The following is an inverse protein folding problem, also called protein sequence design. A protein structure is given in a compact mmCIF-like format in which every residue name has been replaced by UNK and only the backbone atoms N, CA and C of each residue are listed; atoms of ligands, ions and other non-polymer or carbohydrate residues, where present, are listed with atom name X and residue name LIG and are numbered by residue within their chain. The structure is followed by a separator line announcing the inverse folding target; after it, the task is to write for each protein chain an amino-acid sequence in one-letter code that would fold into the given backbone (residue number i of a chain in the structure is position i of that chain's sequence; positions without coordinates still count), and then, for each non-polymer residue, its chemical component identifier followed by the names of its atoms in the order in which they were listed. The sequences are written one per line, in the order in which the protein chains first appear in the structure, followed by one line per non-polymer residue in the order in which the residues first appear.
data_IF_498098959059
#
_entry.id   IF_498098959059
#
_cell.length_a   1.000
_cell.length_b   1.000
_cell.length_c   1.000
_cell.angle_alpha   90.00
_cell.angle_beta   90.00
_cell.angle_gamma   90.00
#
_symmetry.space_group_name_H-M   'P 1'
#
loop_
_entity.id
_entity.type
_entity.pdbx_description
1 polymer ?
#
# COMPACT_ATOMS: atom_id res chain seq x y z
N UNK A 1 4.28 0.34 -18.23
CA UNK A 1 2.46 -0.49 -17.30
C UNK A 1 1.21 0.41 -18.12
N UNK A 2 1.04 1.74 -18.19
CA UNK A 2 0.18 2.41 -19.10
C UNK A 2 -0.06 2.07 -20.66
N UNK A 3 1.25 1.44 -21.07
CA UNK A 3 1.05 1.68 -22.30
C UNK A 3 0.42 -0.22 -22.32
N UNK A 4 0.71 -0.86 -21.53
CA UNK A 4 -0.16 -2.48 -21.51
C UNK A 4 -1.56 -2.21 -21.16
N UNK A 5 -1.68 -1.52 -20.09
CA UNK A 5 -3.20 -1.51 -19.73
C UNK A 5 -3.98 -0.74 -20.98
N UNK A 6 -3.73 -0.03 -21.99
CA UNK A 6 -3.88 0.55 -23.30
C UNK A 6 -3.98 0.08 -24.45
N UNK A 7 -3.42 -1.10 -24.51
CA UNK A 7 -3.62 -1.40 -25.48
C UNK A 7 -4.26 -2.85 -26.06
N UNK A 8 -4.28 -3.14 -26.84
CA UNK A 8 -5.81 -3.92 -27.81
C UNK A 8 -6.01 -5.17 -26.95
N UNK A 9 -4.65 -5.58 -27.14
CA UNK A 9 -4.81 -7.04 -25.76
C UNK A 9 -4.03 -6.53 -24.64
N UNK A 10 -5.38 -6.53 -23.48
CA UNK A 10 -4.90 -6.30 -21.80
C UNK A 10 -4.56 -7.10 -21.37
N UNK A 11 -3.47 -7.27 -20.11
CA UNK A 11 -3.50 -7.87 -19.06
C UNK A 11 -4.61 -8.51 -18.02
N UNK A 12 -4.85 -9.59 -17.97
CA UNK A 12 -6.12 -10.85 -17.52
C UNK A 12 -6.06 -10.25 -15.91
N UNK A 13 -4.86 -9.53 -15.49
CA UNK A 13 -4.76 -9.10 -13.87
C UNK A 13 -3.76 -8.46 -14.16
N UNK A 14 -3.54 -7.18 -12.86
CA UNK A 14 -2.51 -6.36 -12.43
C UNK A 14 -1.91 -6.50 -10.99
N UNK A 15 -0.56 -6.12 -10.80
CA UNK A 15 -0.46 -5.55 -9.74
C UNK A 15 -0.60 -4.38 -9.31
N UNK A 16 -1.01 -3.72 -8.52
CA UNK A 16 -1.07 -2.54 -7.96
C UNK A 16 -0.50 -1.89 -7.20
N UNK A 17 0.44 -0.75 -6.75
CA UNK A 17 1.13 -0.16 -5.07
C UNK A 17 -0.35 0.21 -4.69
N UNK A 18 -0.50 -0.32 -3.36
CA UNK A 18 -1.92 0.44 -2.88
C UNK A 18 -1.67 0.61 -1.72
N UNK A 19 -1.45 2.16 -1.15
CA UNK A 19 -1.23 2.47 0.26
C UNK A 19 -1.20 4.03 0.24
N UNK A 20 -1.69 4.53 1.90
CA UNK A 20 -2.11 5.93 1.73
C UNK A 20 -1.05 6.68 1.79
N UNK A 21 0.03 6.25 1.49
CA UNK A 21 1.25 7.64 1.39
C UNK A 21 1.65 7.53 -0.43
N UNK A 22 0.62 6.77 -0.92
CA UNK A 22 0.83 7.01 -2.29
C UNK A 22 2.05 6.71 -3.08
N UNK A 23 3.00 5.82 -2.51
CA UNK A 23 4.29 5.47 -2.56
C UNK A 23 4.74 4.31 -3.28
N UNK A 24 5.93 4.13 -3.95
CA UNK A 24 6.32 3.12 -4.13
C UNK A 24 7.46 2.73 -3.90
N UNK A 25 8.24 3.53 -2.96
CA UNK A 25 9.30 3.59 -2.50
C UNK A 25 10.51 3.04 -3.54
N UNK A 26 11.22 2.29 -2.50
CA UNK A 26 12.14 1.46 -3.68
C UNK A 26 12.42 0.78 -4.70
N UNK A 27 11.14 0.87 -4.95
CA UNK A 27 10.57 0.31 -6.46
C UNK A 27 10.50 1.12 -7.43
N UNK A 28 10.25 2.65 -7.10
CA UNK A 28 9.96 3.95 -7.67
C UNK A 28 11.32 4.63 -7.96
N UNK A 29 12.37 3.94 -7.76
CA UNK A 29 13.79 4.40 -7.45
C UNK A 29 14.23 4.76 -9.06
N UNK A 30 14.02 4.14 -10.09
CA UNK A 30 14.40 4.24 -11.43
C UNK A 30 13.42 4.91 -11.89
N UNK A 31 12.06 5.33 -12.00
CA UNK A 31 11.50 6.02 -12.42
C UNK A 31 10.97 7.35 -11.45
N UNK A 32 11.43 9.08 -11.63
CA UNK A 32 10.21 9.30 -10.36
C UNK A 32 9.26 10.24 -10.99
N UNK A 33 8.98 9.38 -12.22
CA UNK A 33 7.26 10.03 -12.78
C UNK A 33 6.57 8.60 -12.16
N UNK A 34 6.93 7.74 -11.69
CA UNK A 34 5.57 6.26 -11.32
C UNK A 34 5.08 6.93 -10.35
N UNK A 35 3.87 6.87 -10.66
CA UNK A 35 2.84 7.72 -9.89
C UNK A 35 1.44 6.52 -9.76
N UNK A 36 1.74 5.88 -8.36
CA UNK A 36 0.77 4.58 -8.36
C UNK A 36 -0.57 4.59 -8.05
N UNK A 37 -1.49 5.56 -7.88
CA UNK A 37 -2.50 5.72 -7.77
C UNK A 37 -3.39 6.30 -9.64
N UNK A 38 -2.91 6.91 -10.37
CA UNK A 38 -2.71 7.51 -12.00
C UNK A 38 -2.57 5.69 -12.38
N UNK A 39 -1.48 4.59 -12.25
CA UNK A 39 -1.88 3.52 -12.56
C UNK A 39 -2.84 2.94 -12.34
N UNK A 40 -3.04 2.66 -10.86
CA UNK A 40 -4.48 2.16 -10.32
C UNK A 40 -5.72 2.77 -10.97
N UNK A 41 -5.89 4.13 -11.52
CA UNK A 41 -6.52 5.04 -11.80
C UNK A 41 -7.35 4.39 -13.10
N UNK A 42 -5.95 3.99 -14.31
CA UNK A 42 -6.18 3.79 -15.17
C UNK A 42 -6.36 2.47 -15.47
N UNK A 43 -6.24 1.41 -14.69
CA UNK A 43 -6.88 -0.43 -14.62
C UNK A 43 -7.79 0.09 -14.06
N UNK A 44 -8.61 0.50 -13.25
CA UNK A 44 -10.35 0.60 -13.02
C UNK A 44 -10.40 1.03 -14.26
N UNK A 45 -10.29 1.99 -14.93
CA UNK A 45 -11.33 2.35 -15.95
C UNK A 45 -11.28 1.24 -16.96
N UNK A 46 -10.11 0.69 -17.01
CA UNK A 46 -10.37 -0.33 -17.61
C UNK A 46 -10.59 -2.08 -17.73
N UNK A 47 -11.41 -1.72 -16.60
CA UNK A 47 -11.49 -2.87 -15.71
C UNK A 47 -10.72 -4.27 -15.71
N UNK A 48 -9.16 -3.97 -15.56
CA UNK A 48 -8.67 -4.98 -15.02
C UNK A 48 -8.89 -5.19 -13.80
N UNK A 49 -8.77 -6.41 -13.42
CA UNK A 49 -8.56 -6.96 -11.93
C UNK A 49 -7.52 -6.67 -11.33
N UNK A 50 -7.71 -6.16 -10.25
CA UNK A 50 -6.34 -6.06 -9.58
C UNK A 50 -5.95 -6.26 -7.98
N UNK A 51 -4.60 -6.66 -7.98
CA UNK A 51 -3.96 -7.47 -6.97
C UNK A 51 -3.09 -6.61 -6.49
N UNK A 52 -3.52 -6.11 -4.96
CA UNK A 52 -3.07 -4.77 -4.16
C UNK A 52 -1.76 -5.45 -3.59
N UNK A 53 -0.75 -4.29 -3.85
CA UNK A 53 0.72 -4.83 -3.54
C UNK A 53 0.89 -3.69 -2.54
N UNK A 54 2.29 -3.97 -1.83
CA UNK A 54 2.77 -3.34 -0.59
C UNK A 54 1.68 -2.41 -0.04
N UNK A 55 1.01 -2.72 0.47
CA UNK A 55 0.12 -2.26 1.54
C UNK A 55 0.50 -1.71 2.89
N UNK A 56 1.63 -2.28 3.50
CA UNK A 56 2.50 -1.90 4.16
C UNK A 56 3.79 -1.06 4.04
N UNK A 57 3.56 -0.58 2.61
CA UNK A 57 4.91 0.22 1.95
C UNK A 57 6.17 -0.52 2.89
N UNK A 58 6.78 -1.85 2.31
CA UNK A 58 8.33 -1.80 2.23
C UNK A 58 8.24 -1.88 4.28
N UNK A 59 7.46 -1.86 5.11
CA UNK A 59 7.80 -1.96 6.45
C UNK A 59 7.01 -0.06 6.85
N UNK A 60 7.07 0.50 6.06
CA UNK A 60 7.09 1.99 6.16
C UNK A 60 5.49 2.40 7.16
N UNK A 61 4.38 1.29 6.97
CA UNK A 61 3.35 1.72 7.32
C UNK A 61 3.36 0.86 8.50
N UNK A 62 4.26 0.45 9.26
CA UNK A 62 4.26 -0.54 10.58
C UNK A 62 4.82 0.34 11.90
N UNK A 63 4.84 -0.18 12.97
CA UNK A 63 5.17 0.67 14.35
C UNK A 63 6.64 0.78 14.30
N UNK A 64 7.54 -0.04 13.72
CA UNK A 64 8.97 0.10 13.48
C UNK A 64 9.77 -0.52 12.38
N UNK A 65 10.52 0.31 11.65
CA UNK A 65 11.18 -0.48 10.08
C UNK A 65 12.34 -1.67 11.46
N UNK A 66 11.88 -2.68 10.47
CA UNK A 66 12.69 -4.01 11.11
C UNK A 66 14.26 -4.42 10.82
N UNK A 67 14.58 -3.19 9.66
CA UNK A 67 15.69 -3.94 9.24
C UNK A 67 16.56 -2.28 9.21
N UNK A 68 18.06 -2.69 8.50
CA UNK A 68 18.51 -1.39 8.43
C UNK A 68 18.98 -0.73 7.01
N UNK A 69 18.88 0.76 6.32
CA UNK A 69 18.97 0.99 5.25
C UNK A 69 20.59 -0.01 4.47
N UNK A 70 20.08 -0.10 3.14
CA UNK A 70 21.40 -0.63 2.55
C UNK A 70 22.12 0.30 2.20
N UNK A 71 23.56 0.16 2.38
CA UNK A 71 24.64 0.45 1.73
C UNK A 71 24.88 1.16 0.62
N UNK A 72 24.19 0.77 -0.16
CA UNK A 72 24.28 1.62 -1.81
C UNK A 72 23.13 2.31 -1.81
N UNK A 73 22.17 2.54 -0.23
CA UNK A 73 20.92 3.66 -0.50
C UNK A 73 19.95 3.42 -1.32
N UNK A 74 19.93 2.17 -2.03
CA UNK A 74 18.79 1.65 -2.85
C UNK A 74 16.96 1.67 -2.49
N UNK A 75 17.26 1.48 -1.43
CA UNK A 75 15.93 1.53 -0.17
C UNK A 75 15.91 2.52 0.23
N UNK A 76 16.66 3.36 0.58
CA UNK A 76 16.59 5.02 0.86
C UNK A 76 15.16 5.33 1.10
N UNK A 77 14.07 5.77 -0.21
CA UNK A 77 13.17 6.34 -0.38
C UNK A 77 11.80 5.27 0.93
N UNK A 78 12.33 3.67 1.24
CA UNK A 78 11.20 2.91 1.94
C UNK A 78 11.41 3.38 3.33
N UNK A 79 12.64 4.36 3.68
CA UNK A 79 13.12 4.62 5.26
C UNK A 79 12.84 6.45 4.91
N UNK A 80 12.78 6.93 4.39
CA UNK A 80 12.11 8.46 3.91
C UNK A 80 10.41 8.46 3.96
N UNK A 81 9.71 7.25 3.16
CA UNK A 81 8.29 6.73 3.66
C UNK A 81 7.89 6.44 5.40
N UNK A 82 8.85 5.63 5.71
CA UNK A 82 8.73 5.27 7.14
C UNK A 82 8.88 6.73 8.29
N UNK A 83 9.67 8.04 7.45
CA UNK A 83 9.60 9.02 8.65
C UNK A 83 7.99 9.86 8.35
N UNK A 84 8.28 9.78 7.13
CA UNK A 84 6.77 10.15 6.50
C UNK A 84 5.28 9.87 7.25
N UNK A 85 5.28 8.97 7.20
CA UNK A 85 4.26 7.95 7.79
C UNK A 85 4.29 8.08 9.23
N UNK A 86 4.90 8.99 9.82
CA UNK A 86 4.63 9.21 11.13
C UNK A 86 3.06 10.20 11.89
N UNK A 87 2.24 10.41 10.99
CA UNK A 87 1.12 10.67 11.46
C UNK A 87 0.04 10.02 11.30
N UNK A 88 0.25 8.75 10.05
CA UNK A 88 -0.55 7.60 10.45
C UNK A 88 -0.57 6.76 11.05
N UNK A 89 0.86 6.50 11.92
CA UNK A 89 1.08 5.94 13.19
C UNK A 89 -0.09 6.49 14.22
N UNK A 90 0.04 7.62 14.15
CA UNK A 90 -0.78 8.48 15.33
C UNK A 90 -2.20 8.22 15.36
N UNK A 91 -2.56 8.13 13.91
CA UNK A 91 -4.06 7.89 13.58
C UNK A 91 -4.54 6.57 14.05
N UNK A 92 -3.70 5.67 13.42
CA UNK A 92 -3.86 4.39 13.92
C UNK A 92 -3.83 4.13 15.82
N UNK A 93 -2.68 4.56 16.48
CA UNK A 93 -3.14 4.85 17.82
C UNK A 93 -3.88 5.40 18.00
N UNK A 94 -4.46 6.16 17.73
CA UNK A 94 -6.30 7.22 17.78
C UNK A 94 -7.47 6.23 18.14
N UNK A 95 -6.96 5.15 16.82
CA UNK A 95 -8.76 4.11 16.67
C UNK A 95 -7.82 3.06 17.18
N UNK A 96 -6.69 2.93 18.32
CA UNK A 96 -6.87 1.52 18.92
C UNK A 96 -6.28 0.58 17.94
N UNK A 97 -5.68 0.32 16.83
CA UNK A 97 -5.41 -0.70 16.02
C UNK A 97 -3.64 -0.28 15.82
N UNK A 98 -3.19 -1.73 15.36
CA UNK A 98 -1.32 -1.64 14.75
C UNK A 98 -1.59 -1.33 13.65
N UNK A 99 -0.51 0.18 13.56
CA UNK A 99 -0.46 1.06 11.89
C UNK A 99 -0.41 -0.50 11.04
N UNK A 100 0.25 -1.69 10.78
CA UNK A 100 0.07 -2.54 10.15
C UNK A 100 -1.35 -3.09 10.04
N UNK A 101 -2.01 -3.82 10.38
CA UNK A 101 -3.54 -4.05 10.22
C UNK A 101 -4.60 -2.82 10.39
N UNK A 102 -4.17 -1.36 10.37
CA UNK A 102 -4.76 -0.55 9.55
C UNK A 102 -3.99 -0.52 8.02
N UNK A 103 -3.36 -0.53 7.70
CA UNK A 103 -2.48 -0.42 6.11
C UNK A 103 -3.31 -1.53 5.41
N UNK A 104 -3.41 -3.05 6.06
CA UNK A 104 -4.33 -3.78 5.13
C UNK A 104 -5.17 -3.61 5.26
N UNK A 105 -6.50 -3.14 6.64
CA UNK A 105 -7.67 -2.59 6.00
C UNK A 105 -7.64 -1.63 5.52
N UNK A 106 -6.81 -0.65 5.37
CA UNK A 106 -7.27 0.67 3.98
C UNK A 106 -7.11 -0.25 2.84
N UNK A 107 -6.08 -0.98 2.10
CA UNK A 107 -5.73 -1.77 1.09
C UNK A 107 -7.03 -2.72 0.78
N UNK A 108 -7.46 -3.48 1.90
CA UNK A 108 -9.01 -4.21 1.52
C UNK A 108 -10.30 -3.08 1.15
N UNK A 109 -10.10 -2.34 1.78
CA UNK A 109 -11.34 -1.09 2.23
C UNK A 109 -11.33 0.07 0.44
N UNK A 110 -10.32 -0.18 -0.54
CA UNK A 110 -10.12 0.58 -1.73
C UNK A 110 -11.04 0.07 -2.57
N UNK A 111 -11.95 0.62 -3.46
CA UNK A 111 -12.45 -0.11 -4.20
C UNK A 111 -12.04 -0.14 -5.30
N UNK A 112 -12.24 -1.40 -6.33
CA UNK A 112 -11.63 -1.76 -7.28
C UNK A 112 -10.59 -2.93 -6.94
N UNK A 113 -10.28 -3.11 -6.02
CA UNK A 113 -9.42 -4.03 -5.70
C UNK A 113 -9.96 -5.78 -5.46
N UNK A 114 -9.64 -6.50 -6.40
CA UNK A 114 -9.85 -7.60 -6.25
C UNK A 114 -9.30 -9.24 -5.14
N UNK A 115 -8.05 -8.65 -4.86
CA UNK A 115 -7.06 -9.32 -3.63
C UNK A 115 -5.98 -8.47 -3.27
N UNK A 116 -5.18 -8.85 -1.89
CA UNK A 116 -4.08 -8.05 -1.71
C UNK A 116 -3.26 -9.17 -1.41
N UNK A 117 -2.02 -8.67 -1.90
CA UNK A 117 -0.75 -9.80 -1.83
C UNK A 117 0.14 -9.56 -0.79
N UNK A 118 0.33 -10.64 -0.23
CA UNK A 118 1.20 -10.63 1.03
C UNK A 118 2.35 -11.00 1.23
N UNK A 119 3.29 -9.89 2.10
CA UNK A 119 4.70 -10.63 2.86
C UNK A 119 4.90 -10.32 3.78
N UNK A 120 4.93 -11.57 4.63
CA UNK A 120 4.97 -11.76 6.14
C UNK A 120 5.97 -12.82 6.63
N UNK A 121 6.65 -12.24 7.58
CA UNK A 121 8.16 -12.53 8.00
C UNK A 121 7.89 -13.63 8.97
N UNK A 122 6.62 -14.06 9.80
CA UNK A 122 6.13 -14.48 10.85
C UNK A 122 4.82 -14.53 11.32
N UNK A 123 4.26 -15.46 12.61
CA UNK A 123 2.55 -15.75 12.63
C UNK A 123 2.35 -14.35 13.00
N UNK A 124 2.50 -13.69 13.61
CA UNK A 124 2.02 -12.78 14.12
C UNK A 124 2.06 -11.73 13.22
N UNK A 125 2.73 -11.53 12.41
CA UNK A 125 2.26 -10.61 10.87
C UNK A 125 0.71 -11.46 10.14
N UNK A 126 1.34 -12.43 10.31
CA UNK A 126 0.19 -13.44 8.70
C UNK A 126 -1.26 -13.13 10.43
N UNK A 127 -1.14 -13.16 10.97
CA UNK A 127 -2.73 -12.80 12.06
C UNK A 127 -3.08 -11.50 12.52
N UNK A 128 -2.38 -10.32 12.19
CA UNK A 128 -2.50 -9.18 11.79
C UNK A 128 -3.30 -8.96 10.12
N UNK A 129 -2.66 -9.68 9.39
CA UNK A 129 -3.55 -9.93 7.94
C UNK A 129 -4.89 -10.12 8.42
N UNK A 130 -4.77 -11.22 8.83
CA UNK A 130 -6.09 -11.98 8.91
C UNK A 130 -7.22 -11.18 9.82
N UNK A 131 -6.54 -11.04 10.95
CA UNK A 131 -7.63 -9.73 11.67
C UNK A 131 -8.26 -9.10 11.18
N UNK A 132 -6.97 -8.19 9.89
CA UNK A 132 -7.65 -7.09 9.42
C UNK A 132 -8.49 -7.47 7.89
N UNK A 133 -8.45 -8.78 7.29
CA UNK A 133 -9.18 -9.24 6.61
C UNK A 133 -10.83 -8.82 7.65
N UNK A 134 -10.52 -9.97 8.54
CA UNK A 134 -11.83 -10.50 9.03
C UNK A 134 -12.75 -8.86 9.82
N UNK A 135 -11.87 -7.48 9.96
CA UNK A 135 -12.63 -6.33 10.34
C UNK A 135 -13.38 -6.31 9.09
N UNK A 136 -14.55 -4.91 9.85
CA UNK A 136 -15.41 -4.31 9.10
C UNK A 136 -14.40 -3.40 8.10
N UNK A 137 -14.95 -3.29 6.84
CA UNK A 137 -14.18 -2.33 5.68
C UNK A 137 -14.10 -1.05 5.99
N UNK A 138 -13.11 -0.39 5.81
CA UNK A 138 -12.81 1.19 6.31
C UNK A 138 -14.13 1.97 5.65
N UNK A 139 -14.36 2.91 6.23
CA UNK A 139 -15.71 3.89 5.19
C UNK A 139 -14.85 4.76 4.61
N UNK A 140 -15.64 5.58 3.45
CA UNK A 140 -14.86 6.17 2.12
C UNK A 140 -14.66 7.81 2.72
N UNK A 141 -15.24 7.75 4.48
CA UNK A 141 -14.71 9.03 5.46
C UNK A 141 -13.34 8.91 5.91
N UNK A 142 -12.76 7.83 6.30
CA UNK A 142 -11.86 7.04 7.19
C UNK A 142 -11.11 6.81 5.59
N UNK A 143 -11.06 6.50 4.25
CA UNK A 143 -10.33 6.18 3.47
C UNK A 143 -9.89 7.72 3.25
N UNK A 144 -10.48 8.50 3.30
CA UNK A 144 -10.21 10.09 2.82
C UNK A 144 -9.09 10.60 3.81
N UNK A 145 -9.86 10.09 5.41
CA UNK A 145 -8.81 11.11 6.35
C UNK A 145 -7.26 10.07 5.89
N UNK A 146 -7.04 9.22 6.00
CA UNK A 146 -5.79 8.85 5.56
C UNK A 146 -4.96 9.09 4.39
N UNK A 147 -5.72 9.59 3.04
CA UNK A 147 -5.08 9.75 2.25
C UNK A 147 -4.57 11.37 1.97
N UNK A 148 -5.33 12.27 2.98
CA UNK A 148 -5.41 13.43 3.40
C UNK A 148 -3.71 13.63 4.43
N UNK A 149 -3.11 12.66 5.00
CA UNK A 149 -2.51 12.95 5.96
C UNK A 149 -1.00 12.76 5.02
N UNK A 150 -1.12 12.98 3.82
CA UNK A 150 0.23 13.06 3.06
C UNK A 150 0.60 13.83 1.75
#
# INVERSE_FOLDING_TARGET
MLTAINHEVQPEAMQCIINPLNSAGAIGYADQAYNPSSIFEAVCKNKIPTLAIRAVQAGALTSSMDRKPHESGYDQLDFDDYLKAEPFRDIAKEWGVSPAKLAHRYALSVSGISSVILGVKNRKELNECVEAEGDEKLTDEEIKILQNLF
#
